data_IF_515678090265
#
_entry.id   IF_515678090265
#
_cell.length_a   1.000
_cell.length_b   1.000
_cell.length_c   1.000
_cell.angle_alpha   90.00
_cell.angle_beta   90.00
_cell.angle_gamma   90.00
#
_symmetry.space_group_name_H-M   'P 1'
#
loop_
_entity.id
_entity.type
_entity.pdbx_description
1 polymer ?
#
# COMPACT_ATOMS: atom_id res chain seq x y z
N UNK A 1 -21.51 20.30 -8.57
CA UNK A 1 -20.77 20.37 -10.44
C UNK A 1 -20.00 18.63 -10.03
N UNK A 2 -20.40 17.87 -11.50
CA UNK A 2 -19.82 17.05 -11.89
C UNK A 2 -18.33 17.19 -12.06
N UNK A 3 -17.01 16.08 -11.56
CA UNK A 3 -15.56 16.88 -11.98
C UNK A 3 -15.55 16.35 -13.16
N UNK A 4 -14.70 16.59 -13.73
CA UNK A 4 -14.42 15.71 -15.19
C UNK A 4 -13.29 15.26 -14.87
N UNK A 5 -13.11 13.70 -15.83
CA UNK A 5 -12.62 12.70 -15.32
C UNK A 5 -11.14 13.44 -15.49
N UNK A 6 -10.65 11.91 -14.97
CA UNK A 6 -8.78 12.26 -14.96
C UNK A 6 -8.27 11.78 -16.63
N UNK A 7 -7.94 12.06 -17.03
CA UNK A 7 -7.27 11.57 -18.20
C UNK A 7 -5.84 10.55 -17.79
N UNK A 8 -6.39 9.68 -16.88
CA UNK A 8 -5.52 8.54 -16.35
C UNK A 8 -6.01 7.51 -16.37
N UNK A 9 -5.09 6.40 -16.64
CA UNK A 9 -5.51 4.96 -15.84
C UNK A 9 -4.94 4.60 -14.75
N UNK A 10 -5.62 4.02 -14.06
CA UNK A 10 -5.72 3.66 -12.30
C UNK A 10 -5.54 1.88 -12.27
N UNK A 11 -4.62 1.46 -11.64
CA UNK A 11 -4.70 0.24 -11.19
C UNK A 11 -4.85 0.06 -9.94
N UNK A 12 -5.96 -0.54 -9.24
CA UNK A 12 -5.64 -0.53 -7.66
C UNK A 12 -5.09 -2.16 -7.08
N UNK A 13 -4.09 -2.17 -6.81
CA UNK A 13 -4.08 -3.09 -6.57
C UNK A 13 -3.46 -3.82 -4.61
N UNK A 14 -4.34 -5.10 -4.92
CA UNK A 14 -4.57 -5.28 -3.61
C UNK A 14 -4.29 -6.40 -3.25
N UNK A 15 -3.04 -6.60 -2.29
CA UNK A 15 -2.49 -8.04 -1.63
C UNK A 15 -3.39 -8.63 -0.90
N UNK A 16 -4.27 -9.81 -1.18
CA UNK A 16 -5.30 -10.88 0.05
C UNK A 16 -4.33 -12.06 0.31
N UNK A 17 -5.22 -12.47 1.47
CA UNK A 17 -4.95 -13.70 1.89
C UNK A 17 -6.16 -14.43 2.67
N UNK A 18 -6.93 -14.96 2.55
CA UNK A 18 -7.94 -15.38 2.97
C UNK A 18 -9.16 -13.67 3.79
N UNK A 19 -9.44 -13.62 2.73
CA UNK A 19 -10.23 -12.27 3.18
C UNK A 19 -12.05 -12.09 2.66
N UNK A 20 -12.47 -13.41 2.39
CA UNK A 20 -13.42 -13.65 1.90
C UNK A 20 -15.11 -12.78 2.40
N UNK A 21 -14.60 -12.41 3.90
CA UNK A 21 -15.59 -11.51 4.46
C UNK A 21 -15.33 -10.21 3.71
N UNK A 22 -14.09 -9.52 3.42
CA UNK A 22 -14.10 -8.13 2.73
C UNK A 22 -13.55 -7.55 1.87
N UNK A 23 -13.35 -9.29 0.45
CA UNK A 23 -12.79 -8.34 -0.47
C UNK A 23 -14.06 -7.65 -1.43
N UNK A 24 -15.21 -7.99 -0.95
CA UNK A 24 -16.47 -7.63 -1.83
C UNK A 24 -16.30 -6.66 -1.88
N UNK A 25 -16.41 -5.81 -0.30
CA UNK A 25 -16.84 -4.27 0.02
C UNK A 25 -15.61 -3.53 -0.08
N UNK A 26 -14.38 -4.22 0.11
CA UNK A 26 -12.98 -3.50 -0.51
C UNK A 26 -13.14 -2.58 -2.13
N UNK A 27 -13.38 -4.21 -2.50
CA UNK A 27 -13.20 -3.36 -4.29
C UNK A 27 -14.28 -2.75 -4.62
N UNK A 28 -15.76 -2.71 -3.90
CA UNK A 28 -16.91 -2.10 -4.66
C UNK A 28 -16.91 -0.53 -3.68
N UNK A 29 -15.65 -0.80 -2.49
CA UNK A 29 -15.32 0.88 -1.59
C UNK A 29 -15.07 2.24 -2.75
N UNK A 30 -14.03 1.52 -3.92
CA UNK A 30 -13.53 2.50 -4.66
C UNK A 30 -14.93 2.85 -5.71
N UNK A 31 -15.01 4.51 -5.93
CA UNK A 31 -15.80 4.64 -7.12
C UNK A 31 -15.54 4.36 -8.79
N UNK A 32 -16.53 3.65 -9.49
CA UNK A 32 -16.47 3.35 -10.96
C UNK A 32 -17.60 3.95 -11.15
N UNK A 33 -17.44 5.31 -11.35
CA UNK A 33 -18.65 5.94 -11.98
C UNK A 33 -17.43 6.86 -12.86
N UNK A 34 -16.61 6.28 -13.45
CA UNK A 34 -15.67 7.52 -14.55
C UNK A 34 -14.79 8.34 -14.25
N UNK A 35 -14.68 8.07 -13.29
CA UNK A 35 -13.89 9.61 -12.70
C UNK A 35 -12.57 9.35 -13.47
N UNK A 36 -11.80 8.34 -13.25
CA UNK A 36 -10.51 8.39 -14.48
C UNK A 36 -10.93 7.65 -15.99
N UNK A 37 -9.55 7.51 -17.04
CA UNK A 37 -9.99 6.96 -17.68
C UNK A 37 -10.19 5.61 -17.99
N UNK A 38 -9.47 5.04 -17.02
CA UNK A 38 -9.45 3.18 -17.07
C UNK A 38 -9.35 2.74 -15.79
N UNK A 39 -10.25 2.18 -14.71
CA UNK A 39 -9.89 1.86 -13.42
C UNK A 39 -10.18 0.23 -13.75
N UNK A 40 -8.65 -0.65 -13.03
CA UNK A 40 -8.42 -2.10 -13.36
C UNK A 40 -8.45 -2.24 -11.65
N UNK A 41 -8.83 -3.26 -10.97
CA UNK A 41 -8.46 -3.73 -9.73
C UNK A 41 -7.69 -4.83 -10.04
N UNK A 42 -5.97 -5.09 -8.99
CA UNK A 42 -5.44 -6.20 -9.49
C UNK A 42 -5.19 -7.18 -8.10
N UNK A 43 -6.00 -8.16 -8.03
CA UNK A 43 -5.70 -8.72 -6.51
C UNK A 43 -4.40 -9.64 -7.02
N UNK A 44 -3.44 -9.77 -5.62
CA UNK A 44 -2.53 -10.60 -5.61
C UNK A 44 -2.61 -11.59 -4.91
N UNK A 45 -3.29 -12.52 -4.70
CA UNK A 45 -3.74 -13.73 -3.87
C UNK A 45 -2.32 -14.52 -3.14
N UNK A 46 -2.12 -14.29 -2.15
CA UNK A 46 -1.19 -15.14 -0.99
C UNK A 46 -1.14 -16.71 -1.48
N UNK A 47 -2.35 -17.32 -2.13
CA UNK A 47 -2.41 -18.52 -2.02
C UNK A 47 -3.57 -18.89 -1.06
N UNK A 48 -4.59 -17.77 -0.60
CA UNK A 48 -6.15 -18.13 0.42
C UNK A 48 -6.44 -19.41 -0.63
N UNK A 49 -7.42 -20.12 0.71
CA UNK A 49 -8.10 -21.75 1.32
C UNK A 49 -9.71 -21.29 1.40
N UNK A 50 -9.99 -19.86 1.35
CA UNK A 50 -11.31 -19.57 1.38
C UNK A 50 -11.68 -19.12 0.07
N UNK A 51 -13.08 -18.45 -0.27
CA UNK A 51 -13.90 -17.99 -1.22
C UNK A 51 -13.14 -16.37 -2.24
N UNK A 52 -11.96 -15.92 -1.53
CA UNK A 52 -11.33 -14.77 -1.83
C UNK A 52 -11.30 -14.59 -2.95
N UNK A 53 -10.41 -15.46 -3.90
CA UNK A 53 -10.14 -15.55 -5.24
C UNK A 53 -11.55 -15.37 -6.06
N UNK A 54 -13.00 -16.57 -5.86
CA UNK A 54 -13.92 -16.34 -6.49
C UNK A 54 -14.75 -15.24 -6.41
N UNK A 55 -14.30 -14.51 -5.21
CA UNK A 55 -15.58 -13.32 -4.90
C UNK A 55 -14.68 -12.19 -5.35
N UNK A 56 -13.33 -11.96 -5.67
CA UNK A 56 -12.41 -11.05 -6.30
C UNK A 56 -13.29 -10.89 -7.70
N UNK A 57 -13.03 -11.96 -8.43
CA UNK A 57 -13.00 -12.38 -10.02
C UNK A 57 -14.49 -12.37 -9.91
N UNK A 58 -15.77 -12.26 -9.63
CA UNK A 58 -16.84 -12.26 -9.76
C UNK A 58 -17.35 -10.45 -9.52
N UNK A 59 -16.56 -9.67 -8.52
CA UNK A 59 -16.34 -8.29 -8.27
C UNK A 59 -15.78 -7.83 -9.46
N UNK A 60 -15.83 -8.14 -11.20
CA UNK A 60 -14.60 -7.71 -11.71
C UNK A 60 -13.45 -7.65 -12.01
N UNK A 61 -12.68 -8.06 -10.70
CA UNK A 61 -11.08 -7.64 -10.29
C UNK A 61 -10.53 -8.68 -11.53
N UNK A 62 -9.36 -8.59 -11.72
CA UNK A 62 -8.22 -9.07 -12.28
C UNK A 62 -7.26 -10.33 -10.80
N UNK A 63 -7.65 -11.62 -11.05
CA UNK A 63 -6.47 -11.92 -9.64
C UNK A 63 -5.58 -12.77 -10.07
N UNK A 64 -4.24 -12.66 -9.48
CA UNK A 64 -2.73 -13.31 -10.03
C UNK A 64 -2.44 -14.12 -8.39
N UNK A 65 -2.28 -15.28 -8.81
CA UNK A 65 -2.09 -16.06 -7.24
C UNK A 65 -0.25 -16.04 -7.48
N UNK A 66 0.00 -15.47 -6.28
CA UNK A 66 1.52 -15.27 -6.12
C UNK A 66 2.46 -16.23 -5.08
N UNK A 67 2.55 -17.59 -5.33
CA UNK A 67 2.81 -18.99 -4.68
C UNK A 67 4.21 -18.46 -3.45
N UNK A 68 4.85 -17.28 -3.31
CA UNK A 68 6.07 -16.79 -2.37
C UNK A 68 5.44 -15.83 -1.91
N UNK A 69 5.96 -16.50 -0.66
CA UNK A 69 5.40 -15.41 0.72
C UNK A 69 5.82 -14.39 0.71
N UNK A 70 5.24 -13.70 1.37
CA UNK A 70 5.80 -12.28 1.68
C UNK A 70 4.24 -10.64 1.96
N UNK A 71 4.34 -10.27 2.16
CA UNK A 71 2.99 -8.91 1.83
C UNK A 71 4.03 -7.95 0.85
N UNK A 72 5.26 -7.59 1.11
CA UNK A 72 5.94 -6.80 0.25
C UNK A 72 6.64 -7.69 -1.23
N UNK A 73 6.47 -9.22 -1.27
CA UNK A 73 6.39 -9.57 -2.29
C UNK A 73 5.04 -9.34 -3.27
N UNK A 74 4.17 -9.99 -2.32
CA UNK A 74 2.87 -9.48 -3.30
C UNK A 74 2.62 -8.34 -4.13
N UNK A 75 3.43 -7.18 -3.16
CA UNK A 75 3.51 -5.29 -3.39
C UNK A 75 4.01 -5.79 -4.81
N UNK A 76 5.35 -6.14 -4.72
CA UNK A 76 6.69 -6.58 -5.76
C UNK A 76 5.83 -7.09 -7.38
N UNK A 77 4.96 -7.90 -6.78
CA UNK A 77 3.97 -8.58 -8.41
C UNK A 77 3.20 -7.75 -8.66
N UNK A 78 2.57 -7.22 -7.86
CA UNK A 78 1.67 -6.21 -7.61
C UNK A 78 2.09 -4.88 -8.65
N UNK A 79 3.12 -4.12 -8.77
CA UNK A 79 3.56 -3.31 -9.58
C UNK A 79 4.13 -3.66 -10.54
N UNK A 80 4.85 -4.86 -10.92
CA UNK A 80 5.30 -5.20 -12.02
C UNK A 80 3.90 -5.28 -12.79
N UNK A 81 2.60 -6.17 -12.43
CA UNK A 81 1.87 -6.58 -13.73
C UNK A 81 0.63 -5.06 -13.54
N UNK A 82 0.80 -4.24 -12.77
CA UNK A 82 -0.29 -2.86 -12.78
C UNK A 82 -0.02 -2.10 -14.07
N UNK A 83 -1.14 -2.12 -14.91
CA UNK A 83 -1.15 -1.77 -16.00
C UNK A 83 -1.01 0.25 -16.36
N UNK A 84 -1.80 0.67 -15.15
CA UNK A 84 -2.31 1.82 -15.20
C UNK A 84 -1.72 2.59 -15.26
N UNK A 85 -1.37 4.53 -15.55
CA UNK A 85 -0.28 5.31 -15.26
C UNK A 85 0.08 5.66 -13.26
N UNK A 86 -0.77 5.35 -12.85
CA UNK A 86 -0.99 5.77 -11.43
C UNK A 86 -1.56 3.99 -10.52
N UNK A 87 -0.42 3.85 -10.20
CA UNK A 87 -1.12 2.87 -9.20
C UNK A 87 -1.33 3.44 -7.77
N UNK A 88 -2.46 2.48 -7.16
CA UNK A 88 -2.85 2.37 -5.48
C UNK A 88 -2.89 1.59 -5.54
N UNK A 89 -2.97 1.33 -3.84
CA UNK A 89 -2.89 0.28 -2.98
C UNK A 89 -3.70 0.38 -2.06
N UNK A 90 -4.21 -0.93 -1.50
CA UNK A 90 -5.32 -0.95 -0.61
C UNK A 90 -5.05 -2.07 0.39
N UNK A 91 -4.75 -2.18 1.21
CA UNK A 91 -5.63 -3.56 2.23
C UNK A 91 -6.89 -3.91 1.82
N UNK A 92 -6.82 -5.75 2.31
CA UNK A 92 -8.28 -6.08 1.32
C UNK A 92 -9.51 -6.12 2.64
N UNK A 93 -8.91 -5.04 3.65
CA UNK A 93 -10.12 -5.88 4.97
C UNK A 93 -10.67 -4.43 5.39
N UNK A 94 -11.32 -3.86 4.33
CA UNK A 94 -12.44 -2.52 4.13
C UNK A 94 -11.66 -1.74 5.59
N UNK A 95 -10.64 -1.79 5.82
CA UNK A 95 -9.47 -0.68 6.83
C UNK A 95 -9.28 0.52 6.08
N UNK A 96 -9.33 0.75 4.80
CA UNK A 96 -8.99 1.83 4.08
C UNK A 96 -10.13 2.47 3.24
N UNK A 97 -10.45 3.61 3.01
CA UNK A 97 -11.53 4.22 2.62
C UNK A 97 -10.91 4.25 1.11
N UNK A 98 -11.33 3.56 0.31
CA UNK A 98 -11.81 3.01 -1.10
C UNK A 98 -12.57 4.65 -1.58
N UNK A 99 -13.49 5.29 -1.58
CA UNK A 99 -14.27 6.45 -1.61
C UNK A 99 -12.98 7.57 -2.04
N UNK A 100 -11.96 7.44 -0.69
CA UNK A 100 -11.09 8.58 -0.75
C UNK A 100 -10.13 8.78 -2.43
N UNK A 101 -9.58 7.52 -3.30
CA UNK A 101 -9.56 7.26 -4.36
C UNK A 101 -9.16 7.98 -5.17
N UNK A 102 -10.13 8.70 -5.49
CA UNK A 102 -10.42 9.61 -6.40
C UNK A 102 -10.15 11.08 -6.39
N UNK A 103 -10.20 11.15 -4.95
CA UNK A 103 -9.50 12.63 -4.36
C UNK A 103 -8.22 12.52 -4.25
N UNK A 104 -7.22 11.30 -4.06
CA UNK A 104 -5.98 11.07 -3.74
C UNK A 104 -5.28 11.38 -5.22
N UNK A 105 -5.53 10.70 -6.19
CA UNK A 105 -5.85 10.75 -7.63
C UNK A 105 -5.51 12.19 -8.23
N UNK A 106 -6.54 12.40 -8.00
CA UNK A 106 -6.76 14.03 -8.33
C UNK A 106 -5.26 14.57 -7.79
N UNK A 107 -5.39 15.12 -6.42
CA UNK A 107 -4.19 15.60 -5.47
C UNK A 107 -2.88 15.30 -6.13
N UNK A 108 -2.61 13.98 -6.26
CA UNK A 108 -1.20 13.40 -7.04
C UNK A 108 -1.08 14.53 -8.08
N UNK A 109 -1.90 14.46 -9.41
CA UNK A 109 -1.79 15.04 -10.53
C UNK A 109 -1.64 16.57 -10.63
N UNK A 110 -2.67 17.31 -9.68
CA UNK A 110 -2.83 18.56 -9.99
C UNK A 110 -1.71 19.60 -8.85
N UNK A 111 -1.40 18.47 -8.03
CA UNK A 111 0.13 18.78 -7.14
C UNK A 111 1.15 18.38 -7.77
N UNK A 112 0.83 17.99 -8.77
CA UNK A 112 2.60 17.47 -9.78
C UNK A 112 3.51 16.68 -8.87
N UNK A 113 2.56 15.73 -7.81
CA UNK A 113 3.54 14.70 -7.07
C UNK A 113 3.44 13.43 -7.94
N UNK A 114 4.46 12.75 -7.27
CA UNK A 114 4.92 11.53 -7.92
C UNK A 114 4.54 10.49 -7.01
N UNK A 115 4.31 10.99 -5.50
CA UNK A 115 4.12 9.65 -4.72
C UNK A 115 3.65 10.70 -3.11
N UNK A 116 2.41 9.34 -3.56
CA UNK A 116 1.72 9.83 -1.86
C UNK A 116 1.42 8.93 -0.85
N UNK A 117 1.85 9.03 0.60
CA UNK A 117 1.28 8.14 1.50
C UNK A 117 0.55 8.34 2.36
N UNK A 118 -0.62 7.26 2.74
CA UNK A 118 -1.99 7.69 3.53
C UNK A 118 -1.75 7.99 5.19
N UNK A 119 -1.56 8.72 5.46
CA UNK A 119 -1.58 8.55 7.48
C UNK A 119 -3.01 8.02 8.12
N UNK A 120 -2.77 7.36 8.82
CA UNK A 120 -3.82 6.89 9.27
C UNK A 120 -3.73 7.31 10.68
N UNK A 121 -3.04 7.43 11.54
CA UNK A 121 -2.72 8.05 12.69
C UNK A 121 -3.70 9.05 13.30
N UNK A 122 -3.82 10.06 12.41
CA UNK A 122 -4.48 11.16 13.14
C UNK A 122 -6.29 11.13 12.81
N UNK A 123 -6.61 10.20 11.76
CA UNK A 123 -8.04 10.31 11.43
C UNK A 123 -8.57 8.75 11.76
N UNK A 124 -7.54 8.01 12.74
CA UNK A 124 -8.09 6.85 13.34
C UNK A 124 -9.82 6.40 13.91
N UNK A 125 -10.50 5.63 13.52
CA UNK A 125 -11.72 5.67 14.28
C UNK A 125 -11.24 4.86 15.50
N UNK A 126 -12.22 5.27 16.48
CA UNK A 126 -12.26 4.80 17.72
C UNK A 126 -12.32 2.98 17.72
N UNK A 127 -11.15 2.35 17.91
CA UNK A 127 -11.30 0.89 18.21
C UNK A 127 -10.62 0.02 16.63
N UNK A 128 -10.70 1.33 15.72
CA UNK A 128 -9.89 0.66 14.76
C UNK A 128 -8.12 0.14 14.89
N UNK A 129 -7.61 0.85 16.20
CA UNK A 129 -6.27 0.42 16.36
C UNK A 129 -6.29 0.25 18.20
N UNK A 130 -6.05 -0.82 18.63
CA UNK A 130 -6.21 -1.61 19.71
C UNK A 130 -4.70 -0.78 20.52
N UNK A 131 -4.93 0.07 21.45
CA UNK A 131 -3.94 0.52 22.19
C UNK A 131 -2.40 0.09 22.15
N UNK A 132 -2.34 -1.09 21.94
CA UNK A 132 -0.86 -2.02 22.13
C UNK A 132 -0.22 -1.73 20.89
N UNK A 133 -0.78 -1.79 19.78
CA UNK A 133 -0.61 -1.56 18.36
C UNK A 133 -0.28 -0.35 17.68
N UNK A 134 -1.01 0.85 18.71
CA UNK A 134 -0.65 2.28 18.09
C UNK A 134 0.19 2.86 18.68
N UNK A 135 0.75 2.44 20.03
CA UNK A 135 1.91 2.37 21.06
C UNK A 135 2.56 1.87 19.79
N UNK A 136 2.88 0.76 19.06
CA UNK A 136 3.84 0.17 18.35
C UNK A 136 4.39 0.54 16.96
N UNK A 137 3.35 1.11 16.68
CA UNK A 137 3.10 2.04 15.12
C UNK A 137 4.15 3.37 15.74
N UNK A 138 3.29 4.04 16.46
CA UNK A 138 4.05 5.07 16.93
C UNK A 138 5.93 5.46 17.35
N UNK A 139 6.45 3.77 18.01
CA UNK A 139 7.67 3.69 18.49
C UNK A 139 8.32 3.68 17.12
N UNK A 140 7.50 2.95 15.79
CA UNK A 140 8.27 2.63 14.89
C UNK A 140 8.57 3.76 13.99
N UNK A 141 7.78 4.60 13.73
CA UNK A 141 7.56 5.62 13.05
C UNK A 141 8.18 6.93 13.61
N UNK A 142 8.05 6.83 14.94
CA UNK A 142 9.42 7.89 15.49
C UNK A 142 10.68 7.50 15.41
N UNK A 143 11.28 6.12 15.59
CA UNK A 143 12.10 5.79 15.26
C UNK A 143 12.77 6.08 13.19
N UNK A 144 11.68 5.45 12.79
CA UNK A 144 12.10 5.97 11.22
C UNK A 144 12.67 7.57 11.13
N UNK A 145 11.61 8.15 11.49
CA UNK A 145 11.95 9.66 11.26
C UNK A 145 12.93 10.39 12.31
N UNK A 146 13.67 9.44 13.34
CA UNK A 146 14.94 9.89 13.50
C UNK A 146 16.13 9.44 12.91
N UNK A 147 15.94 8.67 12.52
CA UNK A 147 16.97 7.65 11.54
C UNK A 147 16.91 8.02 10.65
N UNK A 148 16.18 8.33 9.76
CA UNK A 148 16.28 8.83 7.90
C UNK A 148 15.85 10.58 8.12
N UNK A 149 15.69 11.42 8.94
CA UNK A 149 15.06 12.31 8.73
C UNK A 149 14.25 13.28 8.27
N UNK A 150 12.99 11.97 7.73
CA UNK A 150 12.14 12.32 6.75
C UNK A 150 10.36 12.14 7.45
N UNK A 151 9.90 13.64 6.87
CA UNK A 151 8.51 14.17 7.76
C UNK A 151 7.28 12.91 7.44
N UNK A 152 7.73 11.74 7.73
CA UNK A 152 6.40 10.65 7.40
C UNK A 152 6.05 10.13 8.94
N UNK A 153 4.37 11.00 8.90
CA UNK A 153 4.20 10.34 10.35
C UNK A 153 3.96 9.13 10.57
N UNK A 154 2.81 8.54 9.37
CA UNK A 154 2.81 6.89 9.65
C UNK A 154 3.56 5.85 9.15
N UNK A 155 4.59 5.82 9.27
CA UNK A 155 5.85 4.97 8.42
C UNK A 155 5.15 3.27 8.11
N UNK A 156 4.12 2.97 8.70
CA UNK A 156 3.67 1.53 8.38
C UNK A 156 2.06 1.25 7.64
N UNK A 157 1.98 2.36 7.25
CA UNK A 157 0.65 3.02 6.13
C UNK A 157 0.59 1.88 5.18
N UNK A 158 -0.28 0.92 4.51
CA UNK A 158 0.64 0.36 3.22
C UNK A 158 -0.65 1.24 1.95
N UNK A 159 -1.17 2.38 2.62
CA UNK A 159 -1.80 2.63 0.63
C UNK A 159 -1.02 3.90 0.56
N UNK A 160 -0.75 3.53 -0.51
CA UNK A 160 0.17 4.76 -1.80
C UNK A 160 -0.77 4.92 -3.06
N UNK A 161 -0.34 6.49 -3.29
CA UNK A 161 -0.87 6.56 -4.69
C UNK A 161 0.30 6.96 -5.05
N UNK A 162 0.65 6.48 -6.43
CA UNK A 162 1.79 6.83 -6.91
C UNK A 162 1.83 6.89 -8.86
N UNK A 163 2.47 8.03 -9.67
CA UNK A 163 2.82 7.31 -10.35
C UNK A 163 3.54 5.69 -11.26
N UNK A 164 3.22 5.26 -12.11
CA UNK A 164 4.02 3.56 -12.59
C UNK A 164 5.27 4.29 -12.92
N UNK A 165 5.77 5.04 -13.64
CA UNK A 165 6.88 5.90 -13.98
C UNK A 165 7.76 5.68 -13.23
N UNK A 166 7.43 6.22 -11.52
CA UNK A 166 8.46 6.29 -10.85
C UNK A 166 10.04 4.98 -10.59
N UNK A 167 9.42 3.52 -11.39
CA UNK A 167 9.95 2.37 -11.09
C UNK A 167 11.11 2.49 -12.55
N UNK A 168 11.52 3.72 -13.69
CA UNK A 168 11.98 3.63 -14.58
C UNK A 168 13.46 3.80 -13.51
N UNK A 169 13.55 4.24 -11.96
CA UNK A 169 14.93 4.70 -12.04
C UNK A 169 14.37 3.37 -10.29
N UNK A 170 15.57 2.57 -11.04
CA UNK A 170 15.69 1.15 -9.87
C UNK A 170 15.91 1.49 -8.71
N UNK A 171 16.40 2.90 -8.39
CA UNK A 171 16.31 3.23 -6.65
C UNK A 171 15.04 3.01 -6.30
N UNK A 172 14.07 3.52 -6.55
CA UNK A 172 12.48 3.36 -6.10
C UNK A 172 11.72 2.15 -6.09
N UNK A 173 12.30 0.75 -6.83
CA UNK A 173 11.99 -0.62 -6.33
C UNK A 173 12.48 -0.92 -4.98
N UNK A 174 11.31 -1.50 -4.17
CA UNK A 174 11.55 -1.60 -2.99
C UNK A 174 11.87 -3.12 -3.07
N UNK A 175 13.13 -3.50 -2.08
CA UNK A 175 13.89 -5.41 -2.42
C UNK A 175 13.06 -6.20 -1.37
N UNK A 176 12.96 -5.54 -0.25
CA UNK A 176 12.20 -6.59 0.70
C UNK A 176 10.35 -7.37 0.63
N UNK A 177 10.69 -8.62 0.80
CA UNK A 177 9.24 -9.69 0.73
C UNK A 177 8.63 -9.60 1.28
N UNK A 178 9.13 -9.13 2.89
CA UNK A 178 8.20 -8.95 4.23
C UNK A 178 7.68 -7.80 4.41
N UNK A 179 6.90 -7.48 5.63
CA UNK A 179 6.55 -6.37 5.71
C UNK A 179 7.25 -4.65 6.00
N UNK A 180 8.65 -5.22 6.08
CA UNK A 180 9.14 -3.75 5.81
C UNK A 180 9.28 -3.39 4.56
N UNK A 181 8.91 -3.78 3.62
CA UNK A 181 8.52 -3.55 2.31
C UNK A 181 7.91 -1.92 2.44
N UNK A 182 7.25 -2.00 3.03
CA UNK A 182 6.40 -0.65 3.45
C UNK A 182 7.11 1.15 4.09
N UNK A 183 7.93 0.40 4.59
CA UNK A 183 9.07 1.38 5.43
C UNK A 183 10.21 1.59 4.30
N UNK A 184 10.56 0.60 4.18
CA UNK A 184 11.70 0.58 2.55
C UNK A 184 11.63 1.34 1.23
N UNK A 185 9.88 1.35 1.00
CA UNK A 185 9.12 2.11 -0.18
C UNK A 185 9.31 3.85 0.34
N UNK A 186 8.59 3.96 1.56
CA UNK A 186 8.55 5.61 1.96
C UNK A 186 10.14 6.07 2.36
N UNK A 187 10.64 5.50 2.62
CA UNK A 187 12.37 6.39 3.12
C UNK A 187 12.70 6.29 1.11
N UNK A 188 12.99 5.25 0.45
CA UNK A 188 13.04 5.21 -1.26
C UNK A 188 12.68 6.26 -1.55
N UNK A 189 11.24 6.96 -1.59
CA UNK A 189 10.13 7.68 -1.94
C UNK A 189 10.61 9.27 -1.28
N UNK A 190 11.01 9.36 -0.54
CA UNK A 190 11.79 10.38 0.50
C UNK A 190 12.84 11.09 -0.05
N UNK A 191 13.66 9.83 -0.44
CA UNK A 191 15.19 9.70 -0.66
C UNK A 191 15.70 10.36 -1.68
N UNK A 192 14.82 9.50 -3.28
CA UNK A 192 14.82 9.71 -4.31
C UNK A 192 13.55 10.70 -5.19
N UNK A 193 12.81 10.95 -4.82
CA UNK A 193 11.62 11.68 -5.28
C UNK A 193 12.30 13.08 -4.50
N UNK A 194 12.22 13.14 -3.39
CA UNK A 194 12.50 14.27 -2.47
C UNK A 194 10.91 14.48 -2.15
N UNK A 195 11.10 16.31 -1.17
CA UNK A 195 9.91 16.67 -0.48
C UNK A 195 8.67 16.68 -1.41
N UNK A 196 9.44 17.52 -2.58
CA UNK A 196 8.92 18.28 -3.62
C UNK A 196 7.64 17.38 -4.42
N UNK A 197 8.06 16.12 -4.64
CA UNK A 197 7.55 15.22 -5.36
C UNK A 197 6.45 14.09 -4.29
N UNK A 198 6.59 14.28 -3.14
CA UNK A 198 5.88 13.24 -2.01
C UNK A 198 5.32 14.07 -1.13
N UNK A 199 3.78 13.57 -0.66
CA UNK A 199 2.84 14.11 0.26
C UNK A 199 2.51 12.84 0.76
N UNK A 200 1.95 13.11 2.29
CA UNK A 200 1.55 12.31 3.16
C UNK A 200 0.29 13.28 3.35
N UNK A 201 -0.93 12.36 3.29
CA UNK A 201 -2.34 12.51 3.49
C UNK A 201 -2.79 12.17 4.41
N UNK A 202 -3.56 12.73 5.51
CA UNK A 202 -4.07 12.06 6.52
C UNK A 202 -5.69 11.46 5.86
N UNK A 203 -6.01 10.08 5.97
CA UNK A 203 -7.46 9.71 6.02
C UNK A 203 -7.95 8.88 7.24
N UNK A 204 -9.05 8.83 6.57
CA UNK A 204 -9.87 7.82 8.08
C UNK A 204 -9.37 6.59 7.61
N UNK A 205 -9.54 6.12 8.97
CA UNK A 205 -8.37 4.54 9.36
C UNK A 205 -10.03 3.76 9.38
N UNK A 206 -10.17 2.90 9.44
CA UNK A 206 -11.70 2.07 10.16
C UNK A 206 -11.56 0.70 10.56
N UNK A 207 -12.07 0.15 11.20
CA UNK A 207 -12.07 -1.17 11.91
C UNK A 207 -11.83 -2.02 10.87
N UNK A 208 -11.12 -3.06 10.95
CA UNK A 208 -10.83 -4.46 10.45
C UNK A 208 -12.17 -5.18 9.74
N UNK A 209 -12.41 -5.94 8.95
CA UNK A 209 -13.49 -6.65 8.64
C UNK A 209 -12.63 -7.87 8.39
N UNK A 210 -12.82 -8.97 8.83
CA UNK A 210 -12.27 -10.71 9.28
C UNK A 210 -11.18 -10.16 9.96
N UNK A 211 -10.44 -11.67 10.41
CA UNK A 211 -8.99 -11.69 11.15
C UNK A 211 -8.00 -11.30 10.45
N UNK A 212 -7.37 -11.08 11.34
CA UNK A 212 -6.08 -10.82 10.86
C UNK A 212 -4.75 -11.51 11.22
N UNK A 213 -4.22 -11.96 9.91
CA UNK A 213 -2.76 -12.79 9.87
C UNK A 213 -2.05 -12.41 10.45
N UNK A 214 -1.90 -10.96 10.65
CA UNK A 214 -0.59 -10.18 11.44
C UNK A 214 0.03 -11.10 12.55
N UNK A 215 1.05 -11.46 12.77
CA UNK A 215 1.78 -11.57 14.01
C UNK A 215 2.56 -10.27 14.20
N UNK A 216 1.48 -9.34 15.13
CA UNK A 216 1.60 -8.07 15.80
C UNK A 216 3.06 -7.67 16.59
N UNK A 217 3.71 -9.23 17.26
CA UNK A 217 4.85 -9.00 17.47
C UNK A 217 6.17 -9.26 17.08
N UNK A 218 5.82 -10.26 15.86
CA UNK A 218 6.98 -10.87 15.38
C UNK A 218 7.77 -9.20 14.45
N UNK A 219 6.37 -9.42 13.79
CA UNK A 219 6.17 -8.43 12.27
C UNK A 219 6.85 -6.74 12.62
N UNK A 220 6.49 -6.38 14.48
CA UNK A 220 7.00 -4.97 14.85
C UNK A 220 8.50 -5.46 14.97
N UNK A 221 8.90 -6.43 15.20
CA UNK A 221 10.26 -6.84 15.81
C UNK A 221 11.18 -7.19 14.86
N UNK A 222 10.82 -7.44 13.21
CA UNK A 222 11.14 -7.23 12.08
C UNK A 222 11.37 -5.87 11.40
N UNK A 223 10.08 -4.99 11.15
CA UNK A 223 10.58 -3.64 11.34
C UNK A 223 10.91 -2.44 12.17
N UNK A 224 11.60 -3.19 13.06
CA UNK A 224 12.49 -2.42 13.85
C UNK A 224 13.59 -2.53 13.56
N UNK A 225 14.35 -3.85 13.71
CA UNK A 225 15.28 -4.51 13.19
C UNK A 225 15.68 -4.00 11.83
N UNK A 226 14.69 -3.88 10.52
CA UNK A 226 15.06 -3.58 9.41
C UNK A 226 15.48 -2.12 9.50
N UNK A 227 14.65 -1.09 10.60
CA UNK A 227 15.08 0.34 10.26
C UNK A 227 16.89 0.60 10.68
N UNK A 228 17.80 -0.49 11.76
CA UNK A 228 18.90 0.00 11.89
C UNK A 228 19.52 -0.62 11.04
N UNK A 229 19.27 -2.44 10.56
CA UNK A 229 19.72 -2.67 9.51
C UNK A 229 20.00 -2.02 7.75
N UNK A 230 19.08 -1.51 7.74
CA UNK A 230 18.74 -0.54 6.16
C UNK A 230 19.92 0.73 6.29
N UNK A 231 19.52 1.49 7.49
CA UNK A 231 20.54 2.45 7.77
C UNK A 231 21.81 2.43 7.73
N UNK A 232 22.42 1.07 8.36
CA UNK A 232 23.71 0.38 7.94
C UNK A 232 24.09 0.02 6.97
N UNK A 233 23.09 -0.46 5.99
CA UNK A 233 23.29 -1.10 5.05
C UNK A 233 23.58 -2.26 5.07
N UNK A 234 23.07 -2.79 6.00
CA UNK A 234 23.32 -4.57 6.02
C UNK A 234 21.95 -5.05 5.69
N UNK A 235 21.18 -4.82 4.92
CA UNK A 235 20.14 -5.36 4.62
C UNK A 235 20.21 -6.43 3.06
N UNK A 236 19.90 -7.59 3.28
CA UNK A 236 20.08 -8.53 2.48
C UNK A 236 19.09 -8.04 1.57
N UNK A 237 19.54 -7.73 0.21
CA UNK A 237 18.80 -6.71 -1.25
C UNK A 237 18.15 -8.37 -1.90
N UNK A 238 17.03 -8.21 -1.88
CA UNK A 238 16.49 -9.49 -2.95
C UNK A 238 15.61 -8.73 -4.26
N UNK A 239 16.68 -9.15 -5.40
CA UNK A 239 16.39 -8.36 -6.36
C UNK A 239 15.64 -8.81 -7.05
N UNK A 240 14.66 -9.89 -6.88
CA UNK A 240 13.72 -10.25 -8.18
C UNK A 240 12.13 -9.45 -7.46
N UNK A 241 11.88 -9.06 -9.04
CA UNK A 241 10.86 -8.32 -9.06
C UNK A 241 9.76 -9.09 -10.41
N UNK A 242 8.54 -8.63 -10.05
CA UNK A 242 7.64 -9.23 -10.48
C UNK A 242 7.06 -10.81 -10.36
N UNK A 243 6.12 -11.49 -11.09
CA UNK A 243 5.72 -12.66 -11.38
C UNK A 243 6.66 -13.55 -11.56
N UNK A 244 6.82 -15.18 -10.89
CA UNK A 244 7.64 -16.23 -11.15
C UNK A 244 7.00 -16.72 -12.61
N UNK A 245 8.50 -16.67 -13.40
CA UNK A 245 8.56 -16.54 -15.10
C UNK A 245 7.58 -19.01 -14.53
#
# INVERSE_FOLDING_TARGET
MALTPLDVSVTVVIPTRNEEEAIVETIQSVPNDGWCKELDFLIIDGNSTDKTRDLAESSGAKVYIEPRKGYGRAYKTGFVMAKGDVIVTMDADCTYPGEEVPTLVRTLLEEGLDWITCDRLKKAEEGSMPGLQGFGKWVLSTTARLLYLYGIHDSQSGMWIFRKSIFEDERMRPKHDGMPLSQEFKIRARRYLGKEKTAEVSVPYRKRVGEAEINTWGDGLLNLRFLFTHRLGLTRQITDWGPEN
#
